data_IF_422388987858
#
_entry.id   IF_422388987858
#
_cell.length_a   1.000
_cell.length_b   1.000
_cell.length_c   1.000
_cell.angle_alpha   90.00
_cell.angle_beta   90.00
_cell.angle_gamma   90.00
#
_symmetry.space_group_name_H-M   'P 1'
#
loop_
_entity.id
_entity.type
_entity.pdbx_description
1 polymer ?
#
# COMPACT_ATOMS: atom_id res chain seq x y z
N UNK A 1 -22.51 54.53 22.29
CA UNK A 1 -22.51 53.75 20.52
C UNK A 1 -21.83 53.32 19.80
N UNK A 2 -21.94 52.21 19.45
CA UNK A 2 -20.76 51.29 18.54
C UNK A 2 -19.32 51.85 19.13
N UNK A 3 -18.85 50.06 18.84
CA UNK A 3 -18.50 49.26 18.33
C UNK A 3 -17.51 48.46 19.16
N UNK A 4 -18.22 46.68 19.72
CA UNK A 4 -18.07 45.68 18.94
C UNK A 4 -16.99 44.86 18.06
N UNK A 5 -16.51 44.43 18.68
CA UNK A 5 -15.66 43.01 18.15
C UNK A 5 -14.48 42.95 17.15
N UNK A 6 -13.18 42.62 17.33
CA UNK A 6 -12.30 41.81 16.27
C UNK A 6 -10.95 40.77 17.35
N UNK A 7 -11.55 38.98 17.57
CA UNK A 7 -11.24 38.35 16.80
C UNK A 7 -9.69 38.09 17.03
N UNK A 8 -9.10 36.93 17.91
CA UNK A 8 -9.12 36.05 17.76
C UNK A 8 -8.35 35.33 16.38
N UNK A 9 -7.20 34.06 16.44
CA UNK A 9 -7.23 33.15 16.14
C UNK A 9 -5.70 33.28 14.91
N UNK A 10 -4.30 32.98 16.28
CA UNK A 10 -2.80 32.40 15.38
C UNK A 10 -3.64 31.05 14.75
N UNK A 11 -3.19 31.19 13.63
CA UNK A 11 -2.91 29.45 12.52
C UNK A 11 -1.55 30.04 11.67
N UNK A 12 -0.87 28.82 12.46
CA UNK A 12 0.43 28.81 11.40
C UNK A 12 0.00 28.67 10.40
N UNK A 13 0.53 28.60 9.38
CA UNK A 13 0.39 28.15 7.58
C UNK A 13 2.36 27.02 7.60
N UNK A 14 1.42 25.97 8.55
CA UNK A 14 2.58 24.82 7.96
C UNK A 14 1.76 24.23 6.33
N UNK A 15 2.32 24.92 5.36
CA UNK A 15 2.13 24.43 3.84
C UNK A 15 3.01 23.06 4.03
N UNK A 16 2.25 21.89 3.66
CA UNK A 16 2.64 20.65 3.88
C UNK A 16 3.53 20.20 2.65
N UNK A 17 4.62 19.39 3.64
CA UNK A 17 5.30 18.80 2.45
C UNK A 17 4.31 17.62 1.85
N UNK A 18 4.21 17.90 0.52
CA UNK A 18 3.53 16.44 -0.47
C UNK A 18 4.21 15.59 0.14
N UNK A 19 4.37 14.30 0.83
CA UNK A 19 5.35 13.26 0.06
C UNK A 19 5.02 13.28 -0.97
N UNK A 20 6.20 13.44 -1.82
CA UNK A 20 6.08 12.80 -3.21
C UNK A 20 6.58 11.33 -2.50
N UNK A 21 5.89 10.23 -2.87
CA UNK A 21 5.67 9.25 -2.44
C UNK A 21 6.70 8.60 -3.40
N UNK A 22 7.41 7.88 -2.86
CA UNK A 22 8.89 7.33 -3.60
C UNK A 22 8.38 7.04 -4.64
N UNK A 23 8.96 7.39 -6.10
CA UNK A 23 8.36 6.49 -7.51
C UNK A 23 8.47 5.46 -7.56
N UNK A 24 7.03 4.57 -7.43
CA UNK A 24 7.26 3.29 -7.31
C UNK A 24 8.14 2.51 -8.53
N UNK A 25 8.90 1.17 -8.18
CA UNK A 25 9.76 0.80 -9.37
C UNK A 25 9.47 1.38 -10.69
N UNK A 26 10.16 2.03 -11.49
CA UNK A 26 9.88 2.20 -12.90
C UNK A 26 9.16 1.18 -13.58
N UNK A 27 7.71 1.05 -13.71
CA UNK A 27 6.94 0.13 -14.13
C UNK A 27 7.08 -0.33 -15.56
N UNK A 28 7.30 -1.05 -16.22
CA UNK A 28 7.61 -1.47 -17.60
C UNK A 28 6.18 -1.59 -18.15
N UNK A 29 5.89 -0.42 -18.85
CA UNK A 29 4.11 -0.52 -19.25
C UNK A 29 4.34 -0.37 -20.76
N UNK A 30 3.05 -1.25 -21.40
CA UNK A 30 2.98 -1.25 -23.14
C UNK A 30 2.34 0.26 -23.43
N UNK A 31 3.22 0.83 -24.38
CA UNK A 31 1.95 1.73 -25.09
C UNK A 31 0.90 1.56 -25.24
N UNK A 32 -0.38 1.83 -24.65
CA UNK A 32 -1.44 1.37 -24.93
C UNK A 32 -2.68 2.46 -24.97
N UNK A 33 -3.81 2.38 -24.64
CA UNK A 33 -4.54 3.07 -24.34
C UNK A 33 -6.22 2.12 -24.13
N UNK A 34 -6.45 1.29 -22.67
CA UNK A 34 -7.25 0.34 -23.08
C UNK A 34 -8.71 1.16 -21.87
N UNK A 35 -9.93 0.40 -21.90
CA UNK A 35 -10.91 0.65 -21.16
C UNK A 35 -10.88 0.26 -19.97
N UNK A 36 -11.66 0.45 -18.83
CA UNK A 36 -12.25 -0.23 -17.90
C UNK A 36 -12.13 -1.52 -17.82
N UNK A 37 -11.49 -2.59 -17.34
CA UNK A 37 -11.56 -3.59 -16.99
C UNK A 37 -11.03 -4.51 -18.32
N UNK A 38 -10.14 -3.69 -19.20
CA UNK A 38 -9.26 -4.61 -20.25
C UNK A 38 -8.15 -6.21 -19.37
N UNK A 39 -8.77 -6.83 -20.05
CA UNK A 39 -7.60 -8.35 -19.83
C UNK A 39 -6.36 -8.09 -19.92
N UNK A 40 -4.86 -7.83 -19.49
CA UNK A 40 -3.73 -8.20 -20.21
C UNK A 40 -3.35 -9.19 -19.94
N UNK A 41 -2.17 -9.06 -20.81
CA UNK A 41 -1.46 -10.85 -20.85
C UNK A 41 -0.84 -11.02 -19.79
N UNK A 42 -0.25 -11.90 -19.76
CA UNK A 42 -0.10 -13.04 -18.92
C UNK A 42 1.35 -12.13 -18.24
N UNK A 43 1.39 -12.22 -16.71
CA UNK A 43 2.41 -11.43 -16.21
C UNK A 43 1.94 -9.70 -15.97
N UNK A 44 0.97 -9.09 -16.42
CA UNK A 44 0.90 -7.61 -16.92
C UNK A 44 -0.42 -7.48 -16.07
N UNK A 45 -0.68 -6.32 -15.58
CA UNK A 45 -1.95 -5.46 -14.62
C UNK A 45 -3.12 -4.35 -15.04
N UNK A 46 -3.43 -4.25 -14.93
CA UNK A 46 -4.03 -3.28 -15.82
C UNK A 46 -4.34 -2.14 -14.80
N UNK A 47 -3.12 -0.86 -15.10
CA UNK A 47 -2.84 0.31 -14.55
C UNK A 47 -3.85 1.24 -14.66
N UNK A 48 -4.78 1.98 -13.79
CA UNK A 48 -5.19 2.92 -13.97
C UNK A 48 -4.83 4.19 -15.07
N UNK A 49 -5.07 5.00 -15.41
CA UNK A 49 -4.91 6.67 -16.05
C UNK A 49 -4.02 6.89 -15.21
N UNK A 50 -2.59 7.50 -15.85
CA UNK A 50 -1.91 8.18 -15.18
C UNK A 50 -1.04 9.62 -15.90
N UNK A 51 -1.84 10.74 -14.64
CA UNK A 51 -1.90 12.12 -15.79
C UNK A 51 -3.46 12.56 -15.88
N UNK A 52 -3.31 13.17 -16.95
CA UNK A 52 -4.83 13.63 -17.98
C UNK A 52 -5.26 13.10 -18.64
N UNK A 53 -4.48 11.81 -19.55
CA UNK A 53 -4.99 10.96 -20.11
C UNK A 53 -5.93 9.62 -19.33
N UNK A 54 -7.54 9.91 -19.71
CA UNK A 54 -8.13 9.35 -19.12
C UNK A 54 -8.33 7.39 -19.66
N UNK A 55 -7.29 6.68 -20.04
CA UNK A 55 -7.35 5.48 -20.40
C UNK A 55 -5.75 4.54 -19.59
N UNK A 56 -6.46 3.45 -19.96
CA UNK A 56 -5.68 2.49 -18.59
C UNK A 56 -4.30 1.97 -19.22
N UNK A 57 -3.23 1.05 -18.63
CA UNK A 57 -1.84 0.59 -19.52
C UNK A 57 -1.85 -0.34 -18.74
N UNK A 58 -1.46 -1.37 -19.93
CA UNK A 58 -0.94 -2.67 -19.42
C UNK A 58 0.77 -2.83 -18.99
N UNK A 59 1.08 -3.18 -17.88
CA UNK A 59 2.37 -2.73 -17.17
C UNK A 59 2.69 -4.42 -16.52
N UNK A 60 3.93 -4.39 -16.47
CA UNK A 60 4.60 -6.04 -15.97
C UNK A 60 4.03 -5.60 -14.46
N UNK A 61 3.30 -6.93 -13.69
CA UNK A 61 3.44 -6.64 -12.62
C UNK A 61 4.78 -6.73 -11.83
N UNK A 62 4.54 -6.03 -10.78
CA UNK A 62 5.58 -6.32 -9.94
C UNK A 62 6.17 -7.47 -9.68
N UNK A 63 7.62 -7.74 -9.59
CA UNK A 63 7.97 -9.19 -9.63
C UNK A 63 7.63 -9.06 -7.93
N UNK A 64 6.96 -10.33 -7.80
CA UNK A 64 6.68 -10.88 -6.37
C UNK A 64 7.97 -10.73 -5.44
N UNK A 65 7.86 -9.59 -4.73
CA UNK A 65 8.68 -8.84 -3.66
C UNK A 65 9.87 -10.33 -3.34
N UNK A 66 11.69 -10.48 -3.35
CA UNK A 66 12.46 -11.19 -2.59
C UNK A 66 12.24 -11.85 -1.52
N UNK A 67 11.70 -12.29 -1.30
CA UNK A 67 10.73 -12.65 0.09
C UNK A 67 9.39 -13.38 -0.21
N UNK A 68 9.10 -14.07 -0.60
CA UNK A 68 9.09 -15.29 0.00
C UNK A 68 7.90 -15.74 0.53
N UNK A 69 7.15 -16.35 0.16
CA UNK A 69 5.95 -17.10 0.74
C UNK A 69 5.87 -17.41 2.36
N UNK A 70 4.86 -15.76 2.68
CA UNK A 70 4.97 -16.05 4.42
C UNK A 70 4.82 -17.41 4.71
N UNK A 71 5.37 -18.25 5.36
CA UNK A 71 4.85 -19.62 5.80
C UNK A 71 4.42 -19.33 7.57
N UNK A 72 3.05 -18.91 7.40
CA UNK A 72 2.98 -19.32 8.87
C UNK A 72 1.97 -20.53 9.34
N UNK A 73 3.03 -21.31 10.79
CA UNK A 73 2.67 -22.36 11.48
C UNK A 73 1.30 -22.41 11.69
N UNK A 74 1.04 -23.64 10.80
CA UNK A 74 -0.96 -24.04 11.25
C UNK A 74 -1.34 -24.42 12.96
N UNK A 75 -1.04 -23.50 13.49
CA UNK A 75 -1.24 -23.86 14.78
C UNK A 75 -1.72 -22.48 15.60
N UNK A 76 -3.07 -22.58 16.01
CA UNK A 76 -3.43 -21.56 16.56
C UNK A 76 -2.63 -21.17 18.29
N UNK A 77 -2.31 -19.56 18.24
CA UNK A 77 -1.03 -19.46 19.30
C UNK A 77 -2.18 -18.57 20.16
N UNK A 78 -1.95 -18.34 21.44
CA UNK A 78 -2.56 -17.15 22.07
C UNK A 78 -2.07 -15.82 21.42
N UNK A 79 -2.74 -14.60 21.93
CA UNK A 79 -2.61 -13.11 21.76
C UNK A 79 -1.30 -13.00 22.36
N UNK A 80 -0.41 -13.48 23.58
CA UNK A 80 0.34 -12.97 24.59
C UNK A 80 1.42 -14.26 24.21
N UNK A 81 1.68 -14.93 23.06
CA UNK A 81 2.59 -15.57 22.56
C UNK A 81 4.14 -15.02 21.72
N UNK A 82 5.24 -15.25 22.24
CA UNK A 82 5.87 -14.52 21.65
C UNK A 82 6.66 -15.94 20.38
N UNK A 83 6.88 -15.14 19.33
CA UNK A 83 7.48 -16.32 18.37
C UNK A 83 9.17 -16.44 18.67
N UNK A 84 9.74 -17.67 18.24
CA UNK A 84 11.01 -17.76 19.21
C UNK A 84 11.84 -17.29 18.36
N UNK A 85 11.36 -16.38 17.62
CA UNK A 85 12.48 -15.63 16.24
C UNK A 85 12.08 -13.64 16.68
N UNK A 86 11.18 -13.55 18.08
CA UNK A 86 11.06 -12.58 18.10
C UNK A 86 10.05 -11.39 17.18
N UNK A 87 9.68 -11.98 16.13
CA UNK A 87 8.77 -11.55 15.41
C UNK A 87 7.32 -11.67 15.65
N UNK A 88 6.47 -10.49 15.08
CA UNK A 88 5.30 -10.35 15.53
C UNK A 88 4.64 -11.44 15.36
N UNK A 89 3.23 -11.90 16.27
CA UNK A 89 2.16 -12.65 15.73
C UNK A 89 1.27 -11.90 14.60
N UNK A 90 1.01 -12.72 13.90
CA UNK A 90 -0.28 -12.65 12.53
C UNK A 90 -1.27 -13.39 13.02
N UNK A 91 -2.62 -12.81 12.66
CA UNK A 91 -3.80 -13.68 12.87
C UNK A 91 -5.12 -12.50 13.68
N UNK A 92 -5.72 -12.98 14.38
CA UNK A 92 -6.93 -12.35 14.42
C UNK A 92 -8.15 -13.52 15.03
N UNK A 93 -9.50 -12.81 15.75
CA UNK A 93 -10.33 -13.74 16.39
C UNK A 93 -9.64 -14.92 17.38
N UNK A 94 -9.06 -14.54 18.33
CA UNK A 94 -8.21 -15.37 19.16
C UNK A 94 -7.64 -16.61 18.28
N UNK A 95 -6.96 -16.53 17.00
CA UNK A 95 -6.23 -17.63 16.51
C UNK A 95 -4.58 -16.56 15.83
N UNK A 96 -3.56 -16.81 16.37
CA UNK A 96 -2.69 -16.03 16.47
C UNK A 96 -1.35 -17.09 15.34
N UNK A 97 -0.80 -16.75 14.74
CA UNK A 97 0.88 -17.52 14.17
C UNK A 97 1.93 -16.75 13.80
N UNK A 98 2.71 -17.49 14.46
CA UNK A 98 4.15 -17.16 13.42
C UNK A 98 4.23 -17.08 12.15
N UNK A 99 4.58 -15.65 11.28
CA UNK A 99 4.22 -16.00 10.01
C UNK A 99 5.72 -15.83 9.57
N UNK A 100 6.25 -15.99 9.02
CA UNK A 100 7.60 -15.46 8.31
C UNK A 100 8.11 -15.93 6.77
N UNK A 101 9.42 -15.46 6.57
CA UNK A 101 10.10 -16.46 5.39
C UNK A 101 10.57 -18.05 4.98
N UNK A 102 10.01 -18.76 4.55
CA UNK A 102 10.44 -19.80 4.49
C UNK A 102 11.97 -19.63 5.03
N UNK A 103 12.59 -20.19 5.65
CA UNK A 103 13.88 -21.12 6.15
C UNK A 103 14.66 -21.51 4.83
#
# INVERSE_FOLDING_TARGET
MFAKTLLAAVVLATASITLADPLPPSRICVKGCFEAGHVCGAGQVLVPPTGDGGCFLCCLAPAPAPGGQEFCAAVCLPEDFVCPDGRPLAGGNGCFNCCGPKA
#
